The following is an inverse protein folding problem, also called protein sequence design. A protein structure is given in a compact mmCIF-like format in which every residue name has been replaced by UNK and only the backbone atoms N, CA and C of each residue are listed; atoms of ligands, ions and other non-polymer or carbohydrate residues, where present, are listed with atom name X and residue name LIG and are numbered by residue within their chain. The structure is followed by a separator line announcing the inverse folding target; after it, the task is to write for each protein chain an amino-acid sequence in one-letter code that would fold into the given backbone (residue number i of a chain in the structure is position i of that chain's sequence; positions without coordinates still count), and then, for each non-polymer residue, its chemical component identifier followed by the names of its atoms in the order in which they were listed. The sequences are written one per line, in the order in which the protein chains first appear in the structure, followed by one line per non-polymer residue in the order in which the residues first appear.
data_IF_915619255147
#
_entry.id   IF_915619255147
#
_cell.length_a   1.000
_cell.length_b   1.000
_cell.length_c   1.000
_cell.angle_alpha   90.00
_cell.angle_beta   90.00
_cell.angle_gamma   90.00
#
_symmetry.space_group_name_H-M   'P 1'
#
loop_
_entity.id
_entity.type
_entity.pdbx_description
1 polymer ?
#
# COMPACT_ATOMS: atom_id res chain seq x y z
N UNK A 1 21.15 10.63 0.62
CA UNK A 1 21.54 9.64 -0.51
C UNK A 1 23.13 9.03 -0.52
N UNK A 2 23.96 10.28 -0.29
CA UNK A 2 25.46 9.88 0.17
C UNK A 2 25.98 8.63 1.39
N UNK A 3 24.93 8.86 2.14
CA UNK A 3 25.06 8.06 3.39
C UNK A 3 24.26 6.26 2.84
N UNK A 4 23.41 5.80 1.90
CA UNK A 4 22.99 5.08 0.99
C UNK A 4 24.13 4.34 0.01
N UNK A 5 25.21 5.15 -0.22
CA UNK A 5 26.28 5.01 -1.29
C UNK A 5 27.19 4.64 -0.91
N UNK A 6 27.39 4.22 0.57
CA UNK A 6 28.76 3.48 1.35
C UNK A 6 28.45 3.22 2.83
N UNK A 7 27.42 2.39 3.50
CA UNK A 7 27.44 1.94 4.72
C UNK A 7 28.70 1.12 5.46
N UNK A 8 29.28 2.25 6.30
CA UNK A 8 30.09 1.67 6.60
C UNK A 8 29.95 0.63 7.17
N UNK A 9 29.01 0.15 7.77
CA UNK A 9 28.04 -0.96 8.73
C UNK A 9 26.94 -1.53 7.93
N UNK A 10 26.59 -2.94 8.44
CA UNK A 10 25.27 -3.47 8.07
C UNK A 10 24.40 -2.83 8.53
N UNK A 11 24.41 -1.93 9.67
CA UNK A 11 23.18 -1.36 10.46
C UNK A 11 22.95 0.13 9.94
N UNK A 12 24.35 0.45 9.09
CA UNK A 12 24.20 1.90 8.16
C UNK A 12 23.15 1.36 6.81
N UNK A 13 23.34 0.11 6.55
CA UNK A 13 22.24 -0.01 5.02
C UNK A 13 21.03 -0.62 5.59
N UNK A 14 20.75 -0.94 6.61
CA UNK A 14 19.45 -0.93 7.32
C UNK A 14 18.97 0.15 8.07
N UNK A 15 19.54 1.37 8.33
CA UNK A 15 19.09 1.93 8.74
C UNK A 15 18.35 3.49 7.02
N UNK A 16 19.51 3.05 6.26
CA UNK A 16 19.14 3.60 5.00
C UNK A 16 18.21 3.08 4.36
N UNK A 17 18.08 1.62 4.40
CA UNK A 17 16.68 1.05 3.82
C UNK A 17 15.39 1.30 4.36
N UNK A 18 15.48 1.50 6.31
CA UNK A 18 14.38 2.10 6.75
C UNK A 18 14.28 3.52 6.45
N UNK A 19 14.37 4.46 6.13
CA UNK A 19 14.54 5.79 5.77
C UNK A 19 14.53 6.12 4.20
N UNK A 20 14.72 4.77 3.03
CA UNK A 20 13.80 4.72 2.05
C UNK A 20 12.68 4.07 2.34
N UNK A 21 12.35 3.22 2.61
CA UNK A 21 11.36 2.20 2.98
C UNK A 21 10.04 3.40 3.37
N UNK A 22 10.84 4.07 4.61
CA UNK A 22 9.93 5.16 5.38
C UNK A 22 9.25 6.06 3.83
N UNK A 23 10.31 6.66 2.98
CA UNK A 23 10.03 7.29 2.01
C UNK A 23 9.23 6.62 0.86
N UNK A 24 9.50 5.42 1.08
CA UNK A 24 8.76 4.97 -0.07
C UNK A 24 7.10 4.59 0.25
N UNK A 25 7.02 3.98 1.13
CA UNK A 25 5.63 3.50 2.07
C UNK A 25 5.16 4.65 2.63
N UNK A 26 5.59 5.84 2.47
CA UNK A 26 5.04 7.59 3.33
C UNK A 26 4.51 8.14 1.67
N UNK A 27 5.47 8.44 0.89
CA UNK A 27 4.86 8.72 -0.28
C UNK A 27 3.32 9.06 -0.65
N UNK A 28 2.55 9.89 -0.19
CA UNK A 28 1.27 9.51 -0.91
C UNK A 28 1.00 9.33 -2.04
N UNK A 29 -0.14 8.34 -2.64
CA UNK A 29 -0.59 9.11 -3.78
C UNK A 29 -0.92 10.06 -3.79
N UNK A 30 -1.04 11.33 -4.48
CA UNK A 30 -1.16 12.61 -4.97
C UNK A 30 -2.51 12.43 -5.25
N UNK A 31 -3.65 12.76 -4.48
CA UNK A 31 -5.01 12.49 -5.36
C UNK A 31 -6.12 12.73 -4.61
N UNK A 32 -5.91 12.98 -2.77
CA UNK A 32 -6.73 13.26 -1.93
C UNK A 32 -6.90 14.79 -2.03
N UNK A 33 -7.61 15.81 -2.64
CA UNK A 33 -8.53 16.61 -2.79
C UNK A 33 -9.14 16.62 -1.51
N UNK A 34 -9.08 17.08 -0.29
CA UNK A 34 -9.74 16.86 0.63
C UNK A 34 -10.88 17.96 -0.08
N UNK A 35 -12.07 17.52 -0.35
CA UNK A 35 -13.48 18.41 -0.02
C UNK A 35 -14.29 18.06 0.95
N UNK A 36 -14.61 19.07 2.14
CA UNK A 36 -15.46 18.77 2.74
C UNK A 36 -15.47 18.94 4.25
N UNK A 37 -15.67 20.46 4.45
CA UNK A 37 -15.68 21.37 5.75
C UNK A 37 -17.53 20.92 6.35
N UNK A 38 -18.10 19.98 6.75
CA UNK A 38 -19.44 20.17 7.98
C UNK A 38 -19.42 20.75 9.06
N UNK A 39 -19.70 21.46 9.68
CA UNK A 39 -20.31 21.96 11.03
C UNK A 39 -21.49 20.64 11.61
N UNK A 40 -20.63 20.09 12.76
CA UNK A 40 -21.73 19.36 14.01
C UNK A 40 -22.95 20.05 14.39
N UNK A 41 -24.03 19.68 14.03
CA UNK A 41 -25.10 19.93 14.97
C UNK A 41 -25.33 18.72 15.62
N UNK A 42 -25.85 19.16 17.25
CA UNK A 42 -26.14 18.37 18.33
C UNK A 42 -27.22 17.59 18.03
N UNK A 43 -27.69 16.02 18.25
CA UNK A 43 -28.71 15.46 18.01
C UNK A 43 -28.74 14.85 19.77
N UNK A 44 -30.43 14.91 20.21
CA UNK A 44 -30.75 14.79 21.26
C UNK A 44 -30.62 13.00 21.54
N UNK A 45 -30.24 12.57 22.43
CA UNK A 45 -30.19 11.30 22.65
C UNK A 45 -31.41 10.49 22.43
N UNK A 46 -32.28 9.77 21.95
CA UNK A 46 -33.18 8.55 22.72
C UNK A 46 -33.02 7.38 22.93
N UNK A 47 -33.61 6.96 23.94
CA UNK A 47 -33.69 5.79 24.19
C UNK A 47 -33.73 4.55 23.08
N UNK A 48 -32.72 3.17 23.20
CA UNK A 48 -32.64 2.62 22.06
C UNK A 48 -33.47 1.78 22.91
N UNK A 49 -34.55 0.85 22.48
CA UNK A 49 -35.26 -0.56 22.27
C UNK A 49 -34.23 -1.57 21.56
N UNK A 50 -33.94 -3.04 22.43
CA UNK A 50 -33.54 -4.39 21.74
C UNK A 50 -33.94 -4.60 20.34
N UNK A 51 -33.84 -3.97 19.23
CA UNK A 51 -33.99 -4.16 18.17
C UNK A 51 -32.88 -4.95 17.65
N UNK A 52 -32.52 -6.25 17.32
CA UNK A 52 -31.05 -6.34 17.21
C UNK A 52 -30.91 -6.25 15.42
N UNK A 53 -29.91 -5.35 15.63
CA UNK A 53 -29.08 -4.17 14.56
C UNK A 53 -28.56 -5.11 13.75
N UNK A 54 -29.24 -5.59 12.22
CA UNK A 54 -29.03 -6.42 11.02
C UNK A 54 -27.89 -5.30 10.42
N UNK A 55 -26.67 -5.81 10.54
CA UNK A 55 -25.34 -5.55 9.73
C UNK A 55 -26.13 -5.84 8.31
N UNK A 56 -25.62 -4.60 7.68
CA UNK A 56 -25.81 -4.79 6.12
C UNK A 56 -24.17 -4.18 5.56
N UNK A 57 -24.01 -5.37 4.25
CA UNK A 57 -22.93 -4.96 4.00
C UNK A 57 -22.97 -4.13 2.20
N UNK A 58 -21.92 -3.57 2.01
CA UNK A 58 -22.21 -2.97 0.80
C UNK A 58 -21.97 -3.61 -0.71
N UNK A 59 -22.66 -4.27 -1.87
CA UNK A 59 -22.73 -4.56 -2.49
C UNK A 59 -23.04 -4.13 -3.97
N UNK A 60 -22.79 -5.04 -4.80
CA UNK A 60 -22.16 -4.27 -6.52
C UNK A 60 -23.73 -4.47 -7.30
N UNK A 61 -24.19 -2.88 -7.85
CA UNK A 61 -25.55 -3.07 -9.01
C UNK A 61 -24.86 -3.97 -10.32
N UNK A 62 -23.57 -4.57 -10.35
CA UNK A 62 -23.51 -5.38 -11.25
C UNK A 62 -22.80 -6.51 -11.22
N UNK A 63 -23.00 -8.13 -11.60
CA UNK A 63 -22.57 -9.39 -11.42
C UNK A 63 -21.29 -9.60 -11.40
N UNK A 64 -19.80 -8.63 -11.94
CA UNK A 64 -18.75 -8.68 -11.38
C UNK A 64 -18.35 -7.42 -10.77
N UNK A 65 -18.91 -7.24 -9.63
CA UNK A 65 -18.52 -6.09 -8.91
C UNK A 65 -17.48 -4.68 -9.05
N UNK A 66 -18.10 -4.63 -9.63
CA UNK A 66 -17.36 -3.27 -10.61
C UNK A 66 -18.09 -1.67 -10.13
N UNK A 67 -19.24 -1.80 -9.65
CA UNK A 67 -20.07 -0.50 -9.31
C UNK A 67 -20.45 -0.26 -8.08
N UNK A 68 -20.24 -0.03 -7.34
CA UNK A 68 -20.98 -0.25 -5.77
C UNK A 68 -21.62 1.33 -5.82
N UNK A 69 -21.38 2.08 -6.40
CA UNK A 69 -22.30 3.51 -6.53
C UNK A 69 -22.79 3.99 -7.76
N UNK A 70 -24.09 4.59 -8.05
CA UNK A 70 -24.43 4.40 -8.97
C UNK A 70 -24.57 6.13 -9.17
N UNK A 71 -23.62 7.23 -9.87
CA UNK A 71 -23.90 8.67 -9.77
C UNK A 71 -24.47 9.18 -10.67
N UNK A 72 -25.13 10.17 -10.69
CA UNK A 72 -26.05 11.03 -11.56
C UNK A 72 -25.76 10.94 -12.93
N UNK A 73 -24.75 11.02 -13.61
CA UNK A 73 -24.32 10.61 -14.96
C UNK A 73 -24.60 9.73 -15.08
N UNK A 74 -24.22 8.47 -14.28
CA UNK A 74 -24.46 7.14 -14.94
C UNK A 74 -26.08 6.72 -14.79
N UNK A 75 -26.80 7.06 -14.00
CA UNK A 75 -27.92 7.23 -13.54
C UNK A 75 -28.57 7.76 -15.11
N UNK A 76 -28.39 8.91 -15.56
CA UNK A 76 -28.66 9.26 -16.79
C UNK A 76 -28.42 8.13 -18.27
N UNK A 77 -27.69 7.86 -18.26
CA UNK A 77 -27.17 7.44 -19.50
C UNK A 77 -28.16 5.54 -18.98
N UNK A 78 -28.22 5.06 -18.01
CA UNK A 78 -29.00 3.97 -18.01
C UNK A 78 -30.28 3.85 -17.53
N UNK A 79 -30.87 5.16 -17.76
CA UNK A 79 -32.56 5.50 -17.15
C UNK A 79 -33.04 5.10 -16.36
N UNK A 80 -32.01 5.17 -15.47
CA UNK A 80 -32.25 4.22 -14.05
C UNK A 80 -33.36 5.60 -13.27
N UNK A 81 -33.82 4.76 -12.48
CA UNK A 81 -34.52 5.78 -10.89
C UNK A 81 -35.38 7.12 -11.69
N UNK A 82 -36.30 7.10 -12.51
CA UNK A 82 -36.83 8.01 -13.31
C UNK A 82 -37.60 9.40 -12.06
N UNK A 83 -37.89 8.75 -11.15
CA UNK A 83 -39.02 9.15 -10.09
C UNK A 83 -38.68 10.04 -9.03
N UNK A 84 -36.84 10.48 -9.09
CA UNK A 84 -36.37 10.93 -8.07
C UNK A 84 -35.91 12.57 -8.99
N UNK A 85 -36.36 13.57 -9.29
CA UNK A 85 -36.06 14.78 -9.78
C UNK A 85 -34.25 15.05 -9.35
N UNK A 86 -33.86 15.22 -7.98
CA UNK A 86 -32.82 15.76 -7.55
C UNK A 86 -32.13 14.67 -7.20
N UNK A 87 -31.56 13.82 -8.37
CA UNK A 87 -30.69 12.25 -7.02
C UNK A 87 -29.37 12.42 -7.06
N UNK A 88 -28.97 12.26 -6.13
CA UNK A 88 -27.22 12.28 -5.65
C UNK A 88 -26.50 11.11 -5.71
N UNK A 89 -26.95 9.67 -5.84
CA UNK A 89 -26.59 8.86 -5.97
C UNK A 89 -27.38 7.70 -5.25
N UNK A 90 -27.08 6.43 -6.01
CA UNK A 90 -28.04 5.06 -5.14
C UNK A 90 -26.51 4.56 -4.74
N UNK A 91 -26.85 3.61 -3.43
CA UNK A 91 -26.10 2.33 -2.82
C UNK A 91 -26.75 0.53 -2.83
N UNK A 92 -26.22 -0.10 -2.95
CA UNK A 92 -27.08 -1.71 -3.32
C UNK A 92 -26.01 -2.02 -1.49
N UNK A 93 -26.86 -2.32 -0.69
CA UNK A 93 -26.55 -3.31 0.29
C UNK A 93 -26.93 -4.41 0.46
N UNK A 94 -26.77 -5.92 0.94
CA UNK A 94 -26.69 -6.93 1.42
C UNK A 94 -27.16 -6.81 2.45
N UNK A 95 -28.03 -7.51 3.40
CA UNK A 95 -27.93 -8.00 4.49
C UNK A 95 -27.73 -9.42 4.71
N UNK A 96 -27.45 -9.48 6.74
CA UNK A 96 -27.13 -10.86 6.92
C UNK A 96 -28.06 -12.08 6.03
N UNK A 97 -29.37 -11.61 5.96
CA UNK A 97 -30.84 -12.95 5.94
C UNK A 97 -30.50 -12.56 4.40
N UNK A 98 -29.52 -12.87 3.25
CA UNK A 98 -29.67 -12.87 1.95
C UNK A 98 -30.01 -11.94 1.31
N UNK A 99 -30.97 -10.78 1.89
CA UNK A 99 -31.63 -10.13 0.93
C UNK A 99 -30.95 -9.00 0.54
N UNK A 100 -31.45 -8.16 -0.33
CA UNK A 100 -30.59 -6.79 -0.59
C UNK A 100 -31.49 -5.50 -1.14
N UNK A 101 -30.47 -4.74 -0.73
CA UNK A 101 -31.73 -2.91 -0.17
C UNK A 101 -31.02 -2.29 -1.33
N UNK A 102 -31.61 -1.58 -2.11
CA UNK A 102 -31.60 -0.53 -2.68
C UNK A 102 -31.58 0.95 -1.77
N UNK A 103 -30.58 1.49 -2.04
CA UNK A 103 -30.83 3.19 -1.17
C UNK A 103 -30.51 3.60 -2.12
N UNK A 104 -31.43 4.92 -2.06
CA UNK A 104 -31.52 6.18 -3.39
C UNK A 104 -31.48 7.79 -2.32
N UNK A 105 -30.35 8.20 -2.46
CA UNK A 105 -30.01 9.36 -2.25
C UNK A 105 -30.34 10.64 -2.90
N UNK A 106 -31.44 11.37 -2.74
CA UNK A 106 -31.57 12.74 -3.58
C UNK A 106 -32.04 13.97 -2.67
N UNK A 107 -32.25 15.07 -3.67
CA UNK A 107 -32.10 16.04 -2.74
C UNK A 107 -33.73 17.57 -2.81
N UNK A 108 -34.79 16.39 -2.06
CA UNK A 108 -36.47 17.90 -3.10
C UNK A 108 -35.91 18.80 -1.76
N UNK A 109 -36.20 20.02 -2.81
CA UNK A 109 -36.01 21.08 -2.29
C UNK A 109 -34.70 21.67 -1.26
N UNK A 110 -33.55 21.08 -1.65
CA UNK A 110 -32.31 21.14 -0.78
C UNK A 110 -31.78 20.49 0.34
N UNK A 111 -32.96 19.73 0.38
CA UNK A 111 -32.89 18.80 1.68
C UNK A 111 -32.62 17.33 1.41
N UNK A 112 -31.08 16.68 1.94
CA UNK A 112 -30.96 15.23 1.27
C UNK A 112 -32.04 14.50 2.53
N UNK A 113 -32.80 13.77 1.31
CA UNK A 113 -33.25 12.67 1.70
C UNK A 113 -33.16 11.67 1.30
N UNK A 114 -33.25 10.35 1.69
CA UNK A 114 -33.11 8.87 1.55
C UNK A 114 -34.25 7.86 1.42
N UNK A 115 -34.54 7.17 0.08
CA UNK A 115 -35.34 6.52 0.09
C UNK A 115 -34.37 4.88 -0.06
N UNK A 116 -34.90 3.45 0.67
CA UNK A 116 -34.64 2.21 0.97
C UNK A 116 -36.09 1.84 0.51
N UNK A 117 -35.59 0.44 -0.68
CA UNK A 117 -36.40 -0.62 -1.14
C UNK A 117 -35.80 -1.70 -0.80
N UNK A 118 -36.17 -2.87 -0.10
CA UNK A 118 -35.78 -4.35 -0.12
C UNK A 118 -36.31 -4.87 -1.44
N UNK A 119 -35.41 -5.32 -1.97
CA UNK A 119 -35.40 -5.87 -3.46
C UNK A 119 -35.74 -8.05 -3.33
N UNK A 120 -36.79 -8.29 -4.23
CA UNK A 120 -36.89 -9.82 -4.73
C UNK A 120 -35.44 -9.92 -5.21
N UNK A 121 -35.11 -11.28 -5.46
CA UNK A 121 -34.16 -12.17 -5.93
C UNK A 121 -34.66 -11.78 -7.86
N UNK A 122 -35.90 -11.54 -8.03
CA UNK A 122 -36.07 -11.21 -9.65
C UNK A 122 -36.03 -9.58 -10.45
N UNK A 123 -36.21 -9.10 -8.68
CA UNK A 123 -36.07 -7.31 -8.14
C UNK A 123 -34.46 -7.24 -8.75
N UNK A 124 -33.08 -7.85 -8.04
CA UNK A 124 -32.11 -7.61 -8.19
C UNK A 124 -31.49 -8.00 -9.03
N UNK A 125 -31.77 -9.09 -10.20
CA UNK A 125 -31.42 -9.43 -11.59
C UNK A 125 -31.93 -8.23 -12.42
N UNK A 126 -32.98 -7.48 -12.53
CA UNK A 126 -33.89 -6.27 -13.08
C UNK A 126 -32.97 -5.35 -12.90
N UNK A 127 -32.81 -5.06 -11.76
CA UNK A 127 -31.97 -3.94 -11.51
C UNK A 127 -30.74 -4.08 -11.78
N UNK A 128 -29.80 -5.40 -12.43
CA UNK A 128 -28.65 -5.39 -12.67
C UNK A 128 -28.18 -5.67 -14.02
N UNK A 129 -29.16 -6.47 -14.58
CA UNK A 129 -29.40 -6.50 -15.93
C UNK A 129 -29.34 -4.90 -17.25
N UNK A 130 -29.47 -3.81 -16.80
CA UNK A 130 -29.01 -2.79 -17.11
C UNK A 130 -27.65 -2.49 -17.03
N UNK A 131 -26.86 -2.24 -16.12
CA UNK A 131 -25.53 -2.72 -15.58
C UNK A 131 -24.70 -3.56 -16.33
N UNK A 132 -24.81 -4.84 -16.01
CA UNK A 132 -24.09 -5.74 -17.04
C UNK A 132 -23.94 -5.87 -18.68
N UNK A 133 -25.53 -4.80 -19.17
CA UNK A 133 -25.01 -5.29 -20.49
C UNK A 133 -24.80 -3.48 -20.92
N UNK A 134 -24.31 -2.20 -20.28
CA UNK A 134 -23.71 -1.19 -20.26
C UNK A 134 -21.76 -1.34 -19.84
N UNK A 135 -21.55 -2.47 -18.66
CA UNK A 135 -20.26 -3.13 -18.87
C UNK A 135 -20.04 -4.09 -20.40
N UNK A 136 -21.14 -4.70 -20.63
CA UNK A 136 -20.83 -5.73 -21.91
C UNK A 136 -20.46 -4.95 -23.02
N UNK A 137 -21.25 -3.76 -23.01
CA UNK A 137 -21.01 -2.76 -24.42
C UNK A 137 -20.06 -2.18 -24.28
N UNK A 138 -19.42 -1.37 -22.89
CA UNK A 138 -18.54 -0.88 -22.09
C UNK A 138 -16.93 -1.86 -22.78
N UNK A 139 -16.97 -3.29 -22.34
CA UNK A 139 -15.92 -4.42 -22.84
C UNK A 139 -15.87 -4.27 -24.61
N UNK A 140 -17.01 -4.11 -25.18
CA UNK A 140 -16.95 -3.87 -26.63
C UNK A 140 -16.16 -3.07 -27.47
N UNK A 141 -16.31 -1.73 -26.87
CA UNK A 141 -15.81 -0.36 -27.20
C UNK A 141 -14.83 0.61 -26.38
N UNK A 142 -14.46 -0.14 -25.65
CA UNK A 142 -13.10 0.92 -24.46
C UNK A 142 -12.29 0.20 -23.65
N UNK A 143 -10.98 0.35 -23.55
CA UNK A 143 -9.93 -0.10 -22.16
C UNK A 143 -10.24 0.49 -21.05
N UNK A 144 -9.81 -0.64 -20.20
CA UNK A 144 -10.05 0.13 -18.95
C UNK A 144 -9.37 1.09 -18.43
N UNK A 145 -9.04 2.06 -17.97
CA UNK A 145 -8.11 3.24 -17.83
C UNK A 145 -8.10 3.61 -16.86
N UNK A 146 -8.70 3.38 -15.71
CA UNK A 146 -9.07 3.68 -13.93
C UNK A 146 -8.15 4.02 -13.49
N UNK A 147 -6.79 3.06 -13.90
CA UNK A 147 -5.24 3.17 -13.21
C UNK A 147 -4.08 4.10 -14.09
N UNK A 148 -4.74 4.27 -15.42
CA UNK A 148 -3.84 5.01 -16.47
C UNK A 148 -2.91 6.36 -15.88
N UNK A 149 -3.85 7.01 -15.57
CA UNK A 149 -3.58 8.28 -15.47
C UNK A 149 -2.51 8.09 -14.24
N UNK A 150 -2.78 7.53 -12.60
CA UNK A 150 -1.63 7.58 -11.70
C UNK A 150 -0.21 6.67 -12.13
N UNK A 151 -0.65 5.39 -12.82
CA UNK A 151 0.60 4.47 -13.57
C UNK A 151 1.84 5.93 -14.19
N UNK A 152 1.28 6.88 -14.81
CA UNK A 152 1.82 7.50 -15.59
C UNK A 152 2.37 8.46 -14.84
N UNK A 153 1.73 9.13 -13.76
CA UNK A 153 2.26 10.10 -12.84
C UNK A 153 3.44 9.15 -11.83
N UNK A 154 3.04 8.33 -11.80
CA UNK A 154 4.14 7.30 -10.54
C UNK A 154 5.48 6.93 -11.59
N UNK A 155 4.74 6.58 -12.93
CA UNK A 155 6.34 6.55 -13.83
C UNK A 155 7.08 7.58 -13.60
N UNK A 156 6.17 8.75 -13.70
CA UNK A 156 7.26 10.08 -13.72
C UNK A 156 7.78 10.60 -12.61
N UNK A 157 7.93 10.40 -11.33
CA UNK A 157 7.94 10.23 -10.14
C UNK A 157 8.90 9.25 -9.76
N UNK A 158 9.05 8.34 -10.17
CA UNK A 158 10.09 6.92 -10.17
C UNK A 158 11.35 7.68 -11.04
N UNK A 159 10.48 8.00 -12.30
CA UNK A 159 11.57 8.28 -13.26
C UNK A 159 12.45 10.11 -13.12
N UNK A 160 12.09 10.83 -11.90
CA UNK A 160 12.69 11.49 -10.85
C UNK A 160 13.52 11.33 -10.00
N UNK A 161 13.20 10.78 -9.30
CA UNK A 161 13.58 10.30 -8.24
C UNK A 161 14.38 9.35 -8.34
N UNK A 162 14.29 8.22 -9.22
CA UNK A 162 15.85 7.22 -9.29
C UNK A 162 16.08 7.08 -10.78
N UNK A 163 15.20 6.88 -11.40
CA UNK A 163 16.08 6.58 -13.22
C UNK A 163 16.46 7.98 -13.47
N UNK A 164 16.47 9.31 -13.37
CA UNK A 164 16.88 10.72 -13.65
C UNK A 164 18.29 10.57 -13.18
N UNK A 165 18.65 10.27 -11.46
CA UNK A 165 19.96 10.44 -10.66
C UNK A 165 21.16 9.53 -11.21
N UNK A 166 19.94 8.18 -11.83
CA UNK A 166 21.31 7.11 -12.30
C UNK A 166 21.53 6.60 -13.49
N UNK A 167 21.03 7.68 -14.26
CA UNK A 167 21.30 7.59 -15.66
C UNK A 167 22.77 7.77 -16.39
N UNK A 168 22.79 9.17 -15.61
CA UNK A 168 24.79 9.64 -16.32
C UNK A 168 25.56 8.28 -15.58
N UNK A 169 25.30 8.16 -14.42
CA UNK A 169 26.48 6.43 -13.41
C UNK A 169 25.77 5.14 -14.64
N UNK A 170 24.91 4.80 -14.70
CA UNK A 170 24.49 3.60 -15.69
C UNK A 170 25.41 3.87 -16.74
N UNK A 171 25.21 4.90 -17.82
CA UNK A 171 26.31 5.27 -18.98
C UNK A 171 26.75 5.51 -19.03
N UNK A 172 27.69 6.11 -17.84
CA UNK A 172 28.97 6.50 -17.75
C UNK A 172 29.86 8.08 -17.84
N UNK A 173 28.77 8.34 -17.96
CA UNK A 173 28.64 10.26 -18.53
C UNK A 173 28.96 10.66 -17.49
N UNK A 174 30.38 11.41 -17.74
CA UNK A 174 30.91 12.69 -17.42
C UNK A 174 31.08 13.36 -17.63
N UNK A 175 30.88 14.82 -16.73
CA UNK A 175 30.50 16.34 -16.35
C UNK A 175 29.09 16.60 -16.60
N UNK A 176 28.85 18.13 -15.83
CA UNK A 176 27.12 18.24 -15.25
C UNK A 176 26.58 18.26 -16.97
N UNK A 177 26.80 19.12 -17.67
CA UNK A 177 25.67 19.29 -18.85
C UNK A 177 25.65 17.94 -19.66
N UNK A 178 26.29 17.04 -20.21
CA UNK A 178 25.72 15.67 -20.55
C UNK A 178 25.20 14.92 -19.62
N UNK A 179 25.54 15.07 -17.83
CA UNK A 179 25.17 14.15 -16.85
C UNK A 179 23.36 14.84 -16.68
N UNK A 180 23.31 15.90 -16.85
CA UNK A 180 21.75 16.87 -16.56
C UNK A 180 21.22 16.37 -18.19
N UNK A 181 21.81 16.44 -19.43
CA UNK A 181 20.59 15.77 -20.35
C UNK A 181 20.73 14.67 -20.14
N UNK A 182 21.49 13.84 -19.91
CA UNK A 182 20.67 12.13 -19.63
C UNK A 182 19.87 12.33 -18.41
N UNK A 183 19.86 12.78 -17.68
CA UNK A 183 18.94 13.18 -16.21
C UNK A 183 17.37 13.65 -16.97
N UNK A 184 17.42 14.26 -17.57
CA UNK A 184 16.25 14.87 -17.89
C UNK A 184 15.47 14.45 -18.98
N UNK A 185 16.40 13.69 -19.76
CA UNK A 185 15.74 13.17 -20.97
C UNK A 185 15.32 11.53 -20.48
N UNK A 186 15.87 11.32 -19.23
CA UNK A 186 15.71 9.85 -18.48
C UNK A 186 14.09 10.15 -17.91
N UNK A 187 14.34 11.20 -16.67
CA UNK A 187 13.15 11.28 -16.44
C UNK A 187 12.06 11.87 -17.27
N UNK A 188 11.86 12.63 -18.29
CA UNK A 188 11.03 12.87 -19.41
C UNK A 188 10.63 11.65 -20.26
N UNK A 189 11.39 10.59 -20.61
CA UNK A 189 10.97 8.66 -20.52
C UNK A 189 10.08 7.97 -19.80
N UNK A 190 9.65 8.50 -18.65
CA UNK A 190 8.84 8.03 -17.45
C UNK A 190 7.25 8.62 -18.06
N UNK A 191 7.43 9.91 -18.62
CA UNK A 191 5.65 10.34 -19.32
C UNK A 191 5.63 9.17 -20.43
N UNK A 192 6.23 9.57 -21.53
CA UNK A 192 6.27 9.19 -22.73
C UNK A 192 5.94 7.79 -23.06
N UNK A 193 7.13 7.20 -22.05
CA UNK A 193 7.23 5.38 -22.65
C UNK A 193 5.67 4.84 -22.06
N UNK A 194 5.58 5.24 -20.65
CA UNK A 194 4.26 4.41 -19.78
C UNK A 194 2.85 5.21 -21.10
N UNK A 195 3.39 6.37 -21.46
CA UNK A 195 1.43 6.93 -21.99
C UNK A 195 1.20 6.14 -23.16
N UNK A 196 2.69 6.06 -23.94
CA UNK A 196 2.48 5.37 -25.57
C UNK A 196 2.01 3.85 -25.22
N UNK A 197 2.72 2.80 -24.36
CA UNK A 197 2.43 1.31 -24.07
C UNK A 197 1.01 1.29 -23.67
N UNK A 198 0.43 2.07 -22.92
CA UNK A 198 -0.13 1.93 -22.06
C UNK A 198 -2.12 2.62 -22.87
N UNK A 199 -1.43 3.22 -24.03
CA UNK A 199 -2.89 3.85 -24.90
C UNK A 199 -3.99 2.97 -25.63
N UNK A 200 -3.27 1.53 -26.09
CA UNK A 200 -4.78 0.68 -26.35
C UNK A 200 -4.75 -0.50 -25.54
N UNK A 201 -4.73 -0.22 -24.09
CA UNK A 201 -4.85 -1.88 -23.04
C UNK A 201 -5.26 -1.40 -21.90
N UNK A 202 -5.66 -2.31 -21.18
CA UNK A 202 -6.59 -2.39 -19.98
C UNK A 202 -5.87 -1.93 -18.91
N UNK A 203 -5.77 -1.13 -18.41
CA UNK A 203 -5.06 -0.42 -17.19
C UNK A 203 -5.82 -0.16 -16.03
N UNK A 204 -6.34 -1.10 -15.32
CA UNK A 204 -6.78 -0.89 -14.03
C UNK A 204 -5.56 -0.36 -13.02
N UNK A 205 -6.65 -0.19 -11.64
CA UNK A 205 -5.92 0.61 -10.32
C UNK A 205 -4.90 -0.58 -9.76
N UNK A 206 -5.18 -1.68 -9.98
CA UNK A 206 -4.64 -2.95 -9.86
C UNK A 206 -3.23 -3.07 -10.52
N UNK A 207 -3.15 -2.57 -12.10
CA UNK A 207 -1.56 -2.66 -12.66
C UNK A 207 -0.82 -1.65 -12.39
N UNK A 208 -1.39 -0.69 -11.95
CA UNK A 208 -0.90 0.50 -11.48
C UNK A 208 -0.13 0.29 -9.86
N UNK A 209 -0.76 -0.57 -9.52
CA UNK A 209 -0.29 -0.85 -8.03
C UNK A 209 0.89 -1.76 -7.95
N UNK A 210 0.86 -2.86 -8.77
CA UNK A 210 1.74 -3.77 -8.97
C UNK A 210 2.80 -3.50 -9.65
N UNK A 211 2.66 -2.76 -10.87
CA UNK A 211 3.82 -2.07 -11.38
C UNK A 211 4.42 -0.89 -10.84
N UNK A 212 3.77 0.08 -9.72
CA UNK A 212 5.05 0.72 -8.84
C UNK A 212 5.45 -0.32 -8.03
N UNK A 213 5.17 -1.10 -7.31
CA UNK A 213 5.59 -2.07 -6.37
C UNK A 213 6.83 -2.90 -6.91
N UNK A 214 6.53 -3.40 -8.39
CA UNK A 214 7.57 -4.02 -8.82
C UNK A 214 8.68 -3.31 -9.55
N UNK A 215 8.55 -1.85 -9.75
CA UNK A 215 9.69 -1.45 -10.49
C UNK A 215 10.36 -0.86 -8.97
N UNK A 216 9.67 -0.11 -7.74
CA UNK A 216 10.36 0.10 -6.77
C UNK A 216 11.24 -1.07 -5.98
N UNK A 217 10.87 -2.50 -5.58
CA UNK A 217 11.64 -3.83 -5.56
C UNK A 217 12.33 -4.31 -6.59
N UNK A 218 11.59 -4.10 -7.39
CA UNK A 218 12.83 -4.58 -8.41
C UNK A 218 14.20 -3.92 -8.72
N UNK A 219 14.07 -2.40 -8.11
CA UNK A 219 15.35 -1.36 -7.91
C UNK A 219 16.14 -2.05 -6.53
N UNK A 220 15.34 -1.71 -5.57
CA UNK A 220 16.34 -2.45 -4.37
C UNK A 220 16.90 -3.60 -4.42
N UNK A 221 15.70 -4.72 -4.96
CA UNK A 221 16.58 -6.46 -5.46
C UNK A 221 16.99 -6.31 -6.11
N UNK A 222 17.55 -5.53 -7.07
CA UNK A 222 18.62 -5.65 -8.07
C UNK A 222 20.17 -5.29 -7.51
N UNK A 223 20.43 -4.31 -6.62
CA UNK A 223 21.57 -4.29 -5.69
C UNK A 223 21.57 -5.68 -5.07
N UNK A 224 20.48 -6.68 -4.66
CA UNK A 224 20.75 -8.01 -3.74
C UNK A 224 21.47 -9.00 -5.12
N UNK A 225 20.66 -9.58 -5.86
CA UNK A 225 20.95 -9.82 -7.01
C UNK A 225 21.99 -9.74 -8.29
N UNK A 226 22.33 -8.27 -8.11
CA UNK A 226 23.78 -8.54 -8.82
C UNK A 226 24.79 -9.02 -7.87
N UNK A 227 24.75 -9.06 -6.48
CA UNK A 227 25.43 -9.33 -5.87
C UNK A 227 25.38 -10.84 -5.55
N UNK A 228 24.13 -11.67 -5.92
CA UNK A 228 24.03 -12.55 -5.62
C UNK A 228 25.10 -13.35 -6.85
N UNK A 229 24.62 -13.10 -8.29
CA UNK A 229 25.21 -13.54 -9.56
C UNK A 229 26.20 -13.10 -9.42
N UNK A 230 27.11 -11.86 -9.18
CA UNK A 230 28.07 -11.51 -10.03
C UNK A 230 28.94 -11.19 -8.49
N UNK A 231 28.53 -11.31 -7.69
CA UNK A 231 29.53 -11.02 -6.20
C UNK A 231 29.65 -9.60 -6.39
N UNK A 232 30.96 -9.20 -5.76
CA UNK A 232 31.52 -7.86 -5.34
C UNK A 232 31.37 -7.08 -6.75
N UNK A 233 31.38 -5.59 -6.78
CA UNK A 233 31.84 -4.90 -8.50
C UNK A 233 31.65 -3.28 -8.06
N UNK A 234 32.09 -3.04 -9.27
CA UNK A 234 31.95 -0.98 -9.34
C UNK A 234 30.13 -0.61 -8.84
N UNK A 235 30.50 0.41 -8.68
CA UNK A 235 29.27 1.14 -8.00
C UNK A 235 28.40 1.41 -9.71
N UNK A 236 28.95 1.58 -10.55
CA UNK A 236 28.07 1.27 -11.87
C UNK A 236 27.03 0.04 -12.14
N UNK A 237 28.02 -0.77 -11.92
CA UNK A 237 27.35 -2.09 -11.85
C UNK A 237 26.08 -2.52 -11.17
N UNK A 238 26.06 -2.04 -10.33
CA UNK A 238 25.23 -2.10 -8.98
C UNK A 238 23.97 -1.28 -9.83
N UNK A 239 23.82 0.37 -10.01
CA UNK A 239 23.03 0.52 -10.25
C UNK A 239 22.49 0.12 -11.87
N UNK A 240 23.13 -0.57 -12.69
CA UNK A 240 22.40 -0.91 -13.96
C UNK A 240 21.56 -2.37 -13.82
N UNK A 241 22.16 -3.02 -12.79
CA UNK A 241 21.30 -4.49 -12.23
C UNK A 241 19.55 -3.68 -11.43
N UNK A 242 20.09 -2.87 -10.59
CA UNK A 242 18.74 -2.36 -10.18
C UNK A 242 17.74 -1.93 -11.12
N UNK A 243 18.34 -0.77 -12.13
CA UNK A 243 17.38 -0.31 -13.04
C UNK A 243 16.93 -1.62 -14.02
N UNK A 244 17.60 -1.93 -14.17
CA UNK A 244 17.24 -3.77 -15.33
C UNK A 244 16.22 -4.36 -14.53
N UNK A 245 16.38 -4.61 -13.39
CA UNK A 245 15.50 -5.69 -12.67
C UNK A 245 14.40 -4.46 -12.06
N UNK A 246 14.66 -3.17 -11.75
CA UNK A 246 13.30 -1.93 -11.58
C UNK A 246 12.32 -2.19 -13.32
N UNK A 247 13.15 -2.29 -14.28
CA UNK A 247 12.34 -2.29 -15.16
C UNK A 247 11.31 -3.99 -15.81
N UNK A 248 12.19 -4.86 -15.20
CA UNK A 248 11.50 -6.18 -15.09
C UNK A 248 10.65 -6.52 -14.10
N UNK A 249 10.79 -5.94 -12.69
CA UNK A 249 9.59 -5.91 -12.21
C UNK A 249 8.61 -5.26 -12.16
N UNK A 250 8.56 -4.03 -12.87
CA UNK A 250 7.58 -3.06 -13.71
C UNK A 250 6.49 -3.88 -14.02
N UNK A 251 7.23 -4.57 -15.58
CA UNK A 251 6.57 -5.31 -16.34
C UNK A 251 5.83 -6.75 -15.95
N UNK A 252 6.94 -7.33 -15.10
CA UNK A 252 5.79 -8.65 -14.35
C UNK A 252 4.92 -8.28 -13.27
N UNK A 253 4.92 -7.20 -12.84
CA UNK A 253 3.91 -6.73 -11.71
C UNK A 253 2.81 -6.22 -12.53
N UNK A 254 2.77 -5.53 -13.72
CA UNK A 254 1.61 -5.20 -14.82
C UNK A 254 1.27 -6.60 -15.36
N UNK A 255 2.59 -7.63 -15.93
CA UNK A 255 1.49 -8.84 -16.70
C UNK A 255 0.63 -9.77 -15.76
N UNK A 256 1.06 -9.67 -14.21
CA UNK A 256 0.75 -10.71 -13.26
C UNK A 256 -0.74 -10.08 -12.90
N UNK A 257 -0.64 -9.29 -12.88
CA UNK A 257 -2.34 -8.47 -13.18
C UNK A 257 -3.18 -9.22 -14.39
N UNK A 258 -3.04 -8.55 -15.53
CA UNK A 258 -3.33 -8.78 -16.46
C UNK A 258 -3.78 -10.36 -16.38
N UNK A 259 -2.87 -11.84 -16.00
CA UNK A 259 -2.87 -13.13 -16.20
C UNK A 259 -3.64 -13.83 -15.21
N UNK A 260 -3.70 -13.31 -13.86
CA UNK A 260 -4.40 -13.89 -12.64
C UNK A 260 -5.61 -12.79 -12.07
N UNK A 261 -5.55 -11.49 -13.12
CA UNK A 261 -6.87 -10.75 -12.58
C UNK A 261 -7.35 -10.26 -11.66
N UNK A 262 -6.23 -9.75 -10.88
CA UNK A 262 -6.12 -9.61 -9.42
C UNK A 262 -6.70 -7.81 -9.33
N UNK A 263 -7.56 -7.97 -7.93
CA UNK A 263 -8.16 -7.00 -7.37
C UNK A 263 -7.18 -5.65 -6.76
N UNK A 264 -7.93 -4.59 -6.47
CA UNK A 264 -6.56 -3.31 -6.56
C UNK A 264 -6.36 -4.02 -4.57
N UNK A 265 -7.25 -3.94 -3.67
CA UNK A 265 -6.69 -4.97 -2.89
C UNK A 265 -5.64 -6.20 -2.90
N UNK A 266 -5.59 -7.23 -3.46
CA UNK A 266 -5.41 -8.18 -3.36
C UNK A 266 -3.97 -7.78 -3.93
N UNK A 267 -3.94 -6.82 -5.06
CA UNK A 267 -2.40 -6.43 -5.41
C UNK A 267 -1.65 -5.51 -4.18
N UNK A 268 -2.04 -4.76 -3.55
CA UNK A 268 -1.81 -4.30 -2.22
C UNK A 268 -1.26 -4.98 -1.70
N UNK A 269 -1.84 -6.22 -1.06
CA UNK A 269 -1.81 -7.46 -0.19
C UNK A 269 -0.57 -7.94 -0.46
N UNK A 270 -0.61 -8.53 -1.88
CA UNK A 270 0.61 -9.26 -2.44
C UNK A 270 1.65 -8.15 -2.19
N UNK A 271 1.57 -6.83 -2.80
CA UNK A 271 3.34 -5.99 -1.98
C UNK A 271 3.61 -5.83 -0.78
N UNK A 272 2.19 -5.47 -0.11
CA UNK A 272 2.79 -5.81 1.28
C UNK A 272 3.46 -6.98 1.79
N UNK A 273 3.07 -8.49 1.60
CA UNK A 273 3.47 -10.00 2.01
C UNK A 273 4.81 -9.67 1.27
N UNK A 274 5.10 -9.28 0.37
CA UNK A 274 6.49 -9.30 -1.14
C UNK A 274 7.54 -8.73 0.23
N UNK A 275 7.03 -6.84 0.81
CA UNK A 275 7.60 -6.40 1.61
C UNK A 275 8.39 -7.04 2.81
N UNK A 276 7.66 -7.34 3.66
CA UNK A 276 7.78 -8.50 4.62
C UNK A 276 8.44 -9.87 4.31
N UNK A 277 8.68 -10.52 3.48
CA UNK A 277 9.41 -11.27 3.12
C UNK A 277 10.57 -10.84 2.71
N UNK A 278 10.96 -9.57 1.92
CA UNK A 278 12.36 -9.44 1.77
C UNK A 278 12.67 -9.05 3.28
N UNK A 279 12.31 -8.03 4.24
CA UNK A 279 12.44 -7.58 5.67
C UNK A 279 12.89 -8.98 6.26
N UNK A 280 12.35 -9.98 6.19
CA UNK A 280 12.36 -11.30 7.24
C UNK A 280 13.02 -12.05 6.86
N UNK A 281 13.41 -11.87 5.48
CA UNK A 281 14.74 -12.66 4.91
C UNK A 281 16.18 -12.21 4.88
N UNK A 282 16.00 -10.49 4.70
CA UNK A 282 17.62 -9.84 5.87
C UNK A 282 17.22 -10.10 7.15
N UNK A 283 16.69 -10.00 7.73
CA UNK A 283 16.78 -10.43 9.49
C UNK A 283 16.93 -11.71 9.48
N UNK A 284 16.61 -12.90 8.92
CA UNK A 284 16.82 -14.22 8.88
C UNK A 284 17.95 -14.33 8.65
N UNK A 285 18.65 -13.86 7.48
CA UNK A 285 20.23 -13.83 6.76
C UNK A 285 20.96 -12.96 7.79
N UNK A 286 20.68 -12.02 8.36
CA UNK A 286 21.64 -11.05 9.77
C UNK A 286 21.57 -12.15 10.59
N UNK A 287 20.60 -12.77 11.33
CA UNK A 287 20.35 -13.29 12.59
C UNK A 287 21.40 -14.82 12.24
N UNK A 288 21.13 -15.66 11.24
CA UNK A 288 21.92 -16.41 11.06
C UNK A 288 23.78 -16.27 11.01
N UNK A 289 24.12 -15.48 10.60
CA UNK A 289 25.42 -14.69 9.92
C UNK A 289 25.22 -14.98 9.01
N UNK A 290 24.70 -14.81 7.63
CA UNK A 290 25.10 -15.10 6.50
C UNK A 290 25.27 -13.98 5.74
N UNK A 291 25.80 -12.93 6.54
CA UNK A 291 26.07 -11.74 5.58
C UNK A 291 27.31 -11.38 6.16
N UNK A 292 28.03 -12.26 6.98
CA UNK A 292 29.59 -12.29 6.39
C UNK A 292 30.29 -12.39 4.88
N UNK A 293 31.51 -12.21 5.16
CA UNK A 293 32.03 -11.89 3.91
C UNK A 293 31.90 -13.31 3.17
N UNK A 294 32.02 -14.62 3.64
CA UNK A 294 32.22 -15.82 3.00
C UNK A 294 30.20 -16.41 2.41
N UNK A 295 29.73 -15.72 3.30
CA UNK A 295 28.40 -16.55 3.17
C UNK A 295 27.50 -15.73 2.63
N UNK A 296 28.00 -14.18 2.04
CA UNK A 296 26.96 -13.03 1.71
C UNK A 296 26.30 -13.94 0.65
N UNK A 297 26.23 -14.13 -0.20
CA UNK A 297 25.64 -14.49 -1.57
C UNK A 297 24.61 -15.33 -1.17
N UNK A 298 24.99 -16.67 -0.07
CA UNK A 298 23.45 -17.82 0.38
C UNK A 298 22.81 -16.48 1.26
N UNK A 299 22.91 -15.31 1.82
CA UNK A 299 21.86 -14.13 2.63
C UNK A 299 21.36 -13.88 1.35
N UNK A 300 22.11 -13.24 0.41
CA UNK A 300 21.29 -12.60 -0.79
C UNK A 300 20.53 -13.20 -1.29
N UNK A 301 20.62 -14.45 -1.61
CA UNK A 301 19.38 -15.92 -1.91
C UNK A 301 18.58 -15.66 -1.22
N UNK A 302 18.84 -15.86 0.15
CA UNK A 302 17.54 -16.03 0.86
C UNK A 302 16.68 -14.61 1.46
N UNK A 303 17.04 -13.46 0.94
CA UNK A 303 16.10 -12.11 0.91
C UNK A 303 15.38 -12.66 -0.05
N UNK A 304 15.97 -12.78 -1.65
CA UNK A 304 15.11 -12.83 -3.07
C UNK A 304 14.41 -13.88 -2.19
N UNK A 305 14.44 -15.08 -1.70
CA UNK A 305 13.66 -16.33 -1.80
C UNK A 305 12.23 -16.05 -0.68
N UNK A 306 12.72 -15.21 0.55
CA UNK A 306 11.49 -14.91 0.93
C UNK A 306 10.84 -13.59 0.48
N UNK A 307 11.87 -12.99 -0.41
CA UNK A 307 10.73 -11.72 -0.71
C UNK A 307 9.94 -12.70 -2.09
N UNK A 308 10.49 -13.79 -2.89
CA UNK A 308 9.59 -14.32 -3.53
C UNK A 308 8.19 -15.31 -2.77
N UNK A 309 8.50 -15.83 -1.21
CA UNK A 309 7.55 -16.92 -0.81
C UNK A 309 6.62 -15.78 -0.15
N UNK A 310 6.81 -14.21 0.50
CA UNK A 310 6.26 -13.36 0.68
C UNK A 310 5.00 -12.98 -0.21
N UNK A 311 5.41 -12.54 -1.56
CA UNK A 311 4.06 -12.30 -2.65
C UNK A 311 3.41 -13.28 -3.07
N UNK A 312 3.99 -14.96 -2.62
CA UNK A 312 3.34 -15.77 -3.00
C UNK A 312 2.71 -15.87 -1.88
N UNK A 313 2.65 -15.67 -0.68
CA UNK A 313 1.48 -15.62 0.32
C UNK A 313 0.75 -14.52 0.34
N UNK A 314 1.09 -13.72 0.25
CA UNK A 314 -0.06 -12.26 0.01
C UNK A 314 -1.26 -12.69 -1.30
N UNK A 315 -1.01 -13.64 -2.36
CA UNK A 315 -1.69 -14.38 -3.32
C UNK A 315 -2.52 -15.03 -2.50
N UNK A 316 -2.10 -15.97 -1.49
CA UNK A 316 -2.33 -17.48 -1.24
C UNK A 316 -3.85 -16.29 0.08
N UNK A 317 -3.36 -15.72 0.82
CA UNK A 317 -4.18 -15.19 1.77
C UNK A 317 -5.42 -14.53 1.02
N UNK A 318 -4.85 -13.54 -0.29
CA UNK A 318 -5.73 -13.03 -1.09
C UNK A 318 -6.98 -13.48 -1.63
N UNK A 319 -6.84 -15.04 -1.62
CA UNK A 319 -7.76 -15.95 -2.50
C UNK A 319 -8.60 -16.38 -1.39
N UNK A 320 -7.81 -16.56 -0.04
CA UNK A 320 -8.88 -16.99 1.26
C UNK A 320 -9.93 -16.25 2.16
N UNK A 321 -8.95 -14.46 1.90
CA UNK A 321 -10.44 -13.49 2.07
C UNK A 321 -9.80 -12.69 1.51
N UNK A 322 -11.10 -11.76 1.56
CA UNK A 322 -11.39 -10.56 0.96
C UNK A 322 -10.64 -9.32 1.71
N UNK A 323 -9.76 -9.05 1.06
CA UNK A 323 -8.44 -7.35 1.53
C UNK A 323 -9.01 -6.51 0.60
N UNK A 324 -9.17 -6.02 1.60
CA UNK A 324 -9.25 -4.15 0.65
C UNK A 324 -8.19 -3.21 0.62
N UNK A 325 -7.74 -2.72 0.22
CA UNK A 325 -6.17 -1.95 -0.18
C UNK A 325 -6.30 -0.67 1.73
N UNK A 326 -6.93 -0.65 1.99
CA UNK A 326 -6.96 0.12 3.30
C UNK A 326 -6.10 -0.99 4.55
N UNK A 327 -7.31 -2.22 4.15
CA UNK A 327 -6.54 -3.37 5.16
C UNK A 327 -4.88 -3.84 4.73
N UNK A 328 -5.03 -3.74 3.55
CA UNK A 328 -3.19 -4.18 3.59
C UNK A 328 -2.20 -2.89 4.21
N UNK A 329 -2.81 -1.62 4.34
CA UNK A 329 -2.11 -0.78 4.84
C UNK A 329 -2.30 -0.73 6.48
N UNK A 330 -3.33 -1.46 6.83
CA UNK A 330 -3.09 -1.31 8.18
C UNK A 330 -2.28 -2.58 8.34
N UNK A 331 -2.12 -3.71 8.09
CA UNK A 331 -1.49 -5.28 8.06
C UNK A 331 0.21 -4.76 8.37
N UNK A 332 0.48 -3.90 7.01
CA UNK A 332 2.22 -3.30 7.37
C UNK A 332 2.13 -2.46 8.08
N UNK A 333 1.30 -1.55 8.48
CA UNK A 333 1.57 -1.01 10.32
C UNK A 333 1.86 -1.81 10.83
N UNK A 334 0.86 -2.61 11.29
CA UNK A 334 0.24 -3.61 12.37
C UNK A 334 2.00 -4.25 12.54
N UNK A 335 2.66 -4.83 11.40
CA UNK A 335 3.61 -5.37 11.15
C UNK A 335 4.77 -4.67 11.54
N UNK A 336 5.08 -3.45 11.01
CA UNK A 336 5.88 -2.10 11.42
C UNK A 336 5.80 -2.41 12.79
N UNK A 337 4.63 -1.85 13.49
CA UNK A 337 4.63 -1.60 14.67
C UNK A 337 5.45 -2.69 15.60
N UNK A 338 4.22 -3.80 15.80
CA UNK A 338 5.22 -4.97 16.11
C UNK A 338 6.79 -5.36 16.01
N UNK A 339 7.49 -5.21 14.98
CA UNK A 339 8.75 -5.13 14.57
C UNK A 339 9.56 -4.24 15.17
N UNK A 340 8.95 -2.91 15.92
CA UNK A 340 9.65 -1.54 16.21
C UNK A 340 9.34 -1.51 17.82
N UNK A 341 8.49 -2.25 18.05
CA UNK A 341 7.88 -2.95 19.65
C UNK A 341 8.65 -4.12 20.34
N UNK A 342 9.47 -4.62 19.89
CA UNK A 342 10.75 -5.30 20.08
C UNK A 342 12.03 -4.73 20.73
N UNK A 343 12.66 -3.69 20.21
CA UNK A 343 13.69 -2.98 20.36
C UNK A 343 13.48 -2.71 21.82
N UNK A 344 12.47 -1.89 22.54
CA UNK A 344 13.25 -1.91 24.20
C UNK A 344 13.17 -3.05 24.67
N UNK A 345 12.92 -4.24 24.85
CA UNK A 345 13.06 -5.71 24.94
C UNK A 345 14.44 -5.76 25.05
N UNK A 346 15.18 -5.91 23.73
CA UNK A 346 16.63 -6.11 23.30
C UNK A 346 17.30 -5.23 24.28
N UNK A 347 16.82 -4.30 24.25
CA UNK A 347 18.12 -3.13 24.92
C UNK A 347 17.63 -2.90 26.42
N UNK A 348 16.75 -3.35 26.72
CA UNK A 348 16.96 -3.54 28.37
C UNK A 348 17.36 -4.96 28.79
N UNK A 349 17.62 -5.70 28.12
CA UNK A 349 18.29 -6.97 28.11
C UNK A 349 20.05 -7.32 27.74
N UNK A 350 20.51 -5.44 27.59
CA UNK A 350 21.57 -5.07 27.19
C UNK A 350 22.49 -5.60 26.04
N UNK A 351 21.59 -6.14 24.96
CA UNK A 351 22.00 -7.16 24.06
C UNK A 351 22.44 -6.48 22.58
N UNK A 352 23.62 -5.90 22.30
CA UNK A 352 24.30 -5.65 21.33
C UNK A 352 24.33 -6.47 20.50
N UNK A 353 23.93 -7.07 20.35
CA UNK A 353 23.81 -8.52 19.09
C UNK A 353 22.72 -8.14 17.94
N UNK A 354 23.42 -7.53 17.11
CA UNK A 354 22.81 -7.31 15.55
C UNK A 354 22.14 -9.11 14.98
N UNK A 355 22.26 -9.34 15.73
CA UNK A 355 21.46 -11.25 15.01
C UNK A 355 20.32 -11.46 16.12
N UNK A 356 20.23 -10.87 17.67
CA UNK A 356 19.29 -10.81 18.34
C UNK A 356 18.30 -9.92 18.14
N UNK A 357 18.68 -8.73 17.31
CA UNK A 357 18.01 -7.72 17.03
C UNK A 357 17.05 -8.29 15.97
N UNK A 358 17.88 -8.24 15.07
CA UNK A 358 17.02 -9.10 13.81
C UNK A 358 16.06 -9.63 14.28
N UNK A 359 16.78 -11.08 14.91
CA UNK A 359 15.44 -11.99 15.00
C UNK A 359 14.45 -11.68 15.84
N UNK A 360 14.41 -10.82 16.98
CA UNK A 360 13.56 -9.97 17.50
C UNK A 360 12.73 -8.74 16.62
N UNK A 361 12.74 -8.28 15.84
CA UNK A 361 12.47 -7.38 14.76
C UNK A 361 11.71 -8.41 13.62
N UNK A 362 12.33 -9.52 13.54
CA UNK A 362 11.20 -10.69 12.61
C UNK A 362 10.54 -10.71 12.97
N UNK A 363 10.46 -11.69 14.80
CA UNK A 363 9.44 -12.19 15.34
C UNK A 363 8.50 -11.48 15.59
N UNK A 364 8.53 -9.62 16.12
CA UNK A 364 7.71 -9.01 16.81
C UNK A 364 7.06 -8.92 15.06
N UNK A 365 7.59 -8.27 14.19
CA UNK A 365 7.01 -8.20 12.54
C UNK A 365 6.22 -9.12 12.23
N UNK A 366 5.71 -10.46 12.33
CA UNK A 366 5.40 -11.42 12.21
C UNK A 366 4.48 -11.71 13.24
N UNK A 367 4.22 -11.44 14.26
CA UNK A 367 3.57 -11.16 15.68
C UNK A 367 2.42 -10.15 15.22
N UNK A 368 3.02 -9.35 14.97
CA UNK A 368 2.50 -7.77 14.68
C UNK A 368 1.99 -7.95 13.31
N UNK A 369 1.97 -8.69 12.49
CA UNK A 369 0.97 -9.03 11.35
C UNK A 369 -0.15 -9.86 11.37
N UNK A 370 -0.49 -11.28 12.41
CA UNK A 370 -1.17 -11.97 12.81
C UNK A 370 -2.02 -11.44 13.68
N UNK A 371 -1.38 -10.46 14.54
CA UNK A 371 -2.44 -9.80 15.80
C UNK A 371 -3.45 -8.58 14.85
N UNK A 372 -3.32 -8.23 14.16
CA UNK A 372 -3.35 -6.91 13.31
C UNK A 372 -4.16 -7.30 12.74
N UNK A 373 -3.89 -8.60 11.84
CA UNK A 373 -4.95 -9.48 10.56
C UNK A 373 -6.49 -9.87 11.45
N UNK A 374 -6.22 -10.49 13.10
CA UNK A 374 -7.42 -11.07 13.82
C UNK A 374 -8.04 -9.76 14.09
N UNK A 375 -7.20 -8.46 14.71
CA UNK A 375 -8.42 -7.36 14.87
C UNK A 375 -9.34 -6.72 13.86
N UNK A 376 -8.76 -6.96 12.34
CA UNK A 376 -9.18 -6.40 11.47
C UNK A 376 -10.54 -7.60 10.86
N UNK A 377 -10.85 -8.92 11.48
CA UNK A 377 -11.80 -9.73 10.85
C UNK A 377 -13.47 -9.21 10.92
N UNK A 378 -13.35 -8.22 11.45
CA UNK A 378 -15.16 -8.11 11.55
C UNK A 378 -15.58 -6.61 10.49
N UNK A 379 -14.53 -6.11 9.97
CA UNK A 379 -14.64 -4.74 8.87
C UNK A 379 -13.70 -5.38 7.79
N UNK A 380 -13.81 -4.26 6.87
CA UNK A 380 -13.42 -3.37 5.56
C UNK A 380 -13.06 -1.90 5.57
N UNK A 381 -11.45 -1.82 4.99
CA UNK A 381 -11.13 -0.45 5.97
C UNK A 381 -10.75 0.36 4.46
N UNK A 382 -11.01 1.51 3.95
CA UNK A 382 -11.08 2.12 3.14
C UNK A 382 -9.40 2.44 3.08
N UNK A 383 -9.44 2.85 1.94
CA UNK A 383 -7.64 3.57 1.74
C UNK A 383 -7.22 4.57 2.63
N UNK A 384 -8.68 5.21 2.84
CA UNK A 384 -8.07 6.74 3.24
C UNK A 384 -8.09 6.23 4.99
N UNK A 385 -8.57 5.02 5.49
CA UNK A 385 -8.76 5.14 6.79
C UNK A 385 -7.12 4.40 6.94
N UNK A 386 -6.69 3.11 6.03
CA UNK A 386 -5.48 2.76 6.06
C UNK A 386 -4.28 3.97 5.90
N UNK A 387 -4.26 4.51 5.64
CA UNK A 387 -3.51 5.65 5.20
C UNK A 387 -3.29 6.50 6.37
N UNK A 388 -4.57 6.86 7.48
CA UNK A 388 -4.52 7.50 9.34
C UNK A 388 -3.84 6.87 9.45
N UNK A 389 -4.32 5.29 9.63
CA UNK A 389 -3.48 4.32 10.66
C UNK A 389 -1.67 4.52 10.62
N UNK A 390 -1.65 4.42 9.07
CA UNK A 390 -0.05 3.83 9.27
C UNK A 390 0.26 5.44 9.69
N UNK A 391 -0.24 6.68 9.05
CA UNK A 391 0.63 7.88 8.78
C UNK A 391 0.10 8.06 11.02
N UNK A 392 -0.42 7.63 11.70
CA UNK A 392 -0.63 7.82 12.95
C UNK A 392 0.54 6.73 14.06
N UNK A 393 1.13 5.79 13.11
CA UNK A 393 2.13 4.73 13.43
C UNK A 393 3.09 5.73 13.42
N UNK A 394 3.74 6.29 12.11
CA UNK A 394 5.04 7.17 11.94
C UNK A 394 5.19 8.59 12.93
N UNK A 395 3.70 8.92 12.65
CA UNK A 395 4.04 10.24 13.41
C UNK A 395 3.95 10.12 14.77
N UNK A 396 3.48 9.09 15.61
CA UNK A 396 3.71 8.94 16.93
C UNK A 396 5.01 8.37 17.13
N UNK A 397 5.09 7.65 16.31
CA UNK A 397 7.08 7.50 15.92
C UNK A 397 7.87 8.89 16.28
N UNK A 398 8.08 9.76 15.26
CA UNK A 398 8.66 10.63 15.05
C UNK A 398 8.12 11.56 16.20
N UNK A 399 6.90 11.85 16.65
CA UNK A 399 6.80 12.54 17.87
C UNK A 399 7.38 12.34 18.94
N UNK A 400 7.49 10.95 19.58
CA UNK A 400 7.83 10.92 20.48
C UNK A 400 9.68 10.44 20.75
N UNK A 401 10.21 10.43 19.20
CA UNK A 401 11.50 10.21 19.08
C UNK A 401 11.93 11.49 19.27
N UNK A 402 11.21 12.64 18.66
CA UNK A 402 11.63 13.91 18.81
C UNK A 402 11.17 14.81 20.14
N UNK A 403 10.53 14.01 20.84
CA UNK A 403 10.36 14.40 22.30
C UNK A 403 11.12 13.96 23.12
N UNK A 404 12.17 13.02 23.08
CA UNK A 404 13.48 12.11 23.48
C UNK A 404 14.55 13.28 23.02
N UNK A 405 14.21 13.49 22.05
CA UNK A 405 15.60 14.24 21.49
C UNK A 405 15.89 15.66 21.81
N UNK A 406 14.10 16.17 22.32
CA UNK A 406 14.51 17.44 22.88
C UNK A 406 14.85 17.23 24.35
N UNK A 407 14.28 15.96 25.26
CA UNK A 407 14.54 16.03 26.72
C UNK A 407 16.00 15.51 26.57
N UNK A 408 16.80 15.08 25.95
CA UNK A 408 18.46 14.26 26.14
C UNK A 408 19.08 15.15 26.05
N UNK A 409 19.69 15.70 27.16
CA UNK A 409 20.32 16.91 27.85
C UNK A 409 22.12 15.94 28.07
N UNK A 410 22.09 14.89 27.34
CA UNK A 410 23.56 14.43 27.69
C UNK A 410 24.37 14.35 26.49
N UNK A 411 25.68 14.04 25.96
CA UNK A 411 26.43 13.99 24.98
C UNK A 411 26.30 12.84 24.57
N UNK A 412 25.53 12.15 24.67
CA UNK A 412 25.67 10.53 24.49
C UNK A 412 23.95 10.04 24.20
N UNK A 413 23.57 9.40 23.16
CA UNK A 413 22.35 9.08 22.44
C UNK A 413 21.84 7.98 23.88
N UNK A 414 21.54 7.47 24.59
CA UNK A 414 20.94 6.33 25.12
C UNK A 414 19.80 5.67 24.06
N UNK A 415 20.20 4.49 24.13
CA UNK A 415 19.80 3.32 22.51
C UNK A 415 18.63 3.45 23.33
N UNK A 416 18.48 2.76 25.26
CA UNK A 416 16.90 2.31 25.17
C UNK A 416 15.97 3.54 25.42
N UNK A 417 16.52 5.07 25.79
CA UNK A 417 15.45 6.00 25.53
C UNK A 417 14.74 6.66 24.14
N UNK A 418 15.62 6.13 22.91
CA UNK A 418 14.98 6.17 22.04
C UNK A 418 14.15 5.27 21.67
N UNK A 419 14.96 4.05 21.27
CA UNK A 419 13.61 2.92 21.11
C UNK A 419 12.76 2.40 21.66
N UNK A 420 12.52 2.94 23.19
CA UNK A 420 11.37 2.65 23.57
C UNK A 420 10.37 3.99 23.42
N UNK A 421 11.06 5.18 23.15
CA UNK A 421 10.18 6.39 22.85
C UNK A 421 9.67 6.15 21.16
N UNK A 422 10.12 5.43 20.53
CA UNK A 422 9.98 4.97 19.30
C UNK A 422 8.91 3.98 19.10
N UNK A 423 8.85 2.82 20.06
CA UNK A 423 8.03 1.54 19.73
C UNK A 423 6.37 2.22 20.42
N UNK A 424 6.88 3.13 21.89
CA UNK A 424 5.53 3.82 22.20
C UNK A 424 5.01 4.58 21.47
N UNK A 425 5.60 5.49 20.40
CA UNK A 425 4.64 6.34 19.38
C UNK A 425 4.74 5.69 18.65
N UNK A 426 4.80 4.50 18.08
CA UNK A 426 4.76 3.85 17.21
C UNK A 426 3.40 2.90 17.21
N UNK A 427 3.22 2.26 18.35
CA UNK A 427 2.61 1.64 19.22
C UNK A 427 0.80 2.13 19.12
N UNK A 428 1.59 3.35 20.31
CA UNK A 428 0.33 4.22 20.60
C UNK A 428 -0.51 5.43 19.45
N UNK A 429 -0.11 5.50 18.83
CA UNK A 429 -0.27 6.01 17.13
C UNK A 429 -0.60 5.33 16.16
N UNK A 430 -0.52 4.22 16.58
CA UNK A 430 -1.27 2.75 15.72
C UNK A 430 -3.03 2.70 16.03
N UNK A 431 -2.61 2.72 17.84
CA UNK A 431 -3.60 2.03 18.66
C UNK A 431 -4.97 3.08 18.60
N UNK A 432 -4.63 4.32 18.71
CA UNK A 432 -5.15 5.23 18.82
C UNK A 432 -5.78 5.44 17.55
N UNK A 433 -5.02 5.89 16.53
CA UNK A 433 -5.81 6.21 15.01
C UNK A 433 -6.98 4.72 14.57
N UNK A 434 -6.32 3.42 14.63
CA UNK A 434 -7.68 2.40 14.69
C UNK A 434 -8.61 2.35 15.86
N UNK A 435 -8.26 2.61 16.77
CA UNK A 435 -9.42 2.77 17.93
C UNK A 435 -10.46 3.87 17.45
N UNK A 436 -9.86 4.62 16.96
CA UNK A 436 -10.90 6.31 16.17
C UNK A 436 -11.80 5.63 15.20
N UNK A 437 -11.14 4.85 14.49
CA UNK A 437 -11.96 4.38 12.90
C UNK A 437 -12.72 3.06 13.43
N UNK A 438 -12.72 2.42 14.30
CA UNK A 438 -13.31 1.34 14.86
C UNK A 438 -14.39 2.16 16.87
N UNK A 439 -15.20 2.98 16.40
CA UNK A 439 -16.00 3.30 17.71
C UNK A 439 -16.70 2.27 18.10
N UNK A 440 -16.80 2.06 19.02
CA UNK A 440 -17.49 1.00 19.85
C UNK A 440 -18.94 0.76 19.43
#
# INVERSE_FOLDING_TARGET
MAALLNPASSLDALRALLVVWAFWVLAPAPGVAAQGGAAAVPIPAAEFSDSLVSIEHPASFDSTGRIERVPPGLRRRLGLFPTFSDFVGARLWRRDDGRYIVEVEYQPQGRLTQWRQILTPAGLDSLRAPFDRYLATRRGNGYDHSGRGELIFDSIVLSLAVYGPSAPVVLGIRGSRPGLAAYMLTSSGGFYVPYRLTRHRDVTRAHRQLTQYGATRGFIGGFVLKHLILGGGGYRANFRFANATSVAGALTGFGAVSWRGYSRGQSELVGVMGDFGLATGGCLAHAIGWYGDDTRRAGDALVLASAGAGLWLGQRLGQYRHYTRGDAYILRAGGVAGAIATLPFVDAFGTSSDRVISAALMAGGAAGVVFTDRLMVPRDFTFGEGLIVSGGELAGALLCMGLTYLADTGGDFDSLAYTTAAAAGSTGGFALTFRMLTPR
#
